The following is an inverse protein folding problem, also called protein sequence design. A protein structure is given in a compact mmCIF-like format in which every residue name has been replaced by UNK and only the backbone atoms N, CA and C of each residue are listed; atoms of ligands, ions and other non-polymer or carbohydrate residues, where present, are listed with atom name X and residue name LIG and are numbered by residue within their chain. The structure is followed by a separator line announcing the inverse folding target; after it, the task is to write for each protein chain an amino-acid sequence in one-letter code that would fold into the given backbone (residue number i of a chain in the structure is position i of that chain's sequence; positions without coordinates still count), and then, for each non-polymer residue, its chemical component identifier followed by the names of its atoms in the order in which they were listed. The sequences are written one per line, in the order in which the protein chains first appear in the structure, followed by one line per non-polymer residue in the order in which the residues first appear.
data_IF_171142719555
#
_entry.id   IF_171142719555
#
_cell.length_a   1.000
_cell.length_b   1.000
_cell.length_c   1.000
_cell.angle_alpha   90.00
_cell.angle_beta   90.00
_cell.angle_gamma   90.00
#
_symmetry.space_group_name_H-M   'P 1'
#
loop_
_entity.id
_entity.type
_entity.pdbx_description
1 polymer ?
#
# COMPACT_ATOMS: atom_id res chain seq x y z
N UNK A 1 46.01 21.10 73.96
CA UNK A 1 47.35 22.19 74.63
C UNK A 1 48.65 20.91 74.01
N UNK A 2 49.03 21.49 73.61
CA UNK A 2 49.93 22.98 72.64
C UNK A 2 50.90 22.19 71.66
N UNK A 3 51.12 22.91 70.54
CA UNK A 3 52.19 23.80 69.47
C UNK A 3 53.54 22.70 70.05
N UNK A 4 54.55 23.37 69.42
CA UNK A 4 54.50 23.75 67.81
C UNK A 4 56.12 23.31 67.34
N UNK A 5 56.03 23.09 65.96
CA UNK A 5 57.01 23.61 65.03
C UNK A 5 58.51 22.92 65.28
N UNK A 6 59.23 22.35 64.32
CA UNK A 6 60.62 22.90 64.27
C UNK A 6 61.17 22.56 62.53
N UNK A 7 61.53 22.85 62.15
CA UNK A 7 62.16 22.86 60.78
C UNK A 7 63.70 22.68 60.59
N UNK A 8 64.69 22.19 59.94
CA UNK A 8 65.33 22.01 59.11
C UNK A 8 65.61 20.62 57.83
N UNK A 9 65.98 20.56 57.14
CA UNK A 9 67.25 21.37 55.93
C UNK A 9 68.54 20.72 56.62
N UNK A 10 69.28 19.58 56.12
CA UNK A 10 69.48 19.34 53.98
C UNK A 10 70.96 18.21 54.83
N UNK A 11 70.80 17.48 53.60
CA UNK A 11 71.66 16.95 52.62
C UNK A 11 72.11 15.75 52.54
N UNK A 12 72.00 15.28 51.51
CA UNK A 12 73.17 14.59 50.46
C UNK A 12 73.30 13.27 50.62
N UNK A 13 72.99 12.47 49.70
CA UNK A 13 73.28 11.44 48.70
C UNK A 13 72.88 10.96 47.34
N UNK A 14 73.76 11.70 46.51
CA UNK A 14 73.25 11.17 44.89
C UNK A 14 73.16 9.88 44.60
N UNK A 15 72.08 9.37 44.57
CA UNK A 15 72.07 8.48 43.82
C UNK A 15 70.99 8.22 42.22
N UNK A 16 71.71 8.28 41.15
CA UNK A 16 70.90 8.75 39.86
C UNK A 16 70.62 6.92 39.38
N UNK A 17 69.32 6.68 38.95
CA UNK A 17 69.14 5.85 38.03
C UNK A 17 69.02 6.84 36.60
N UNK A 18 70.01 7.00 36.12
CA UNK A 18 70.21 7.11 34.55
C UNK A 18 69.27 6.25 33.50
N UNK A 19 68.22 6.86 33.45
CA UNK A 19 67.17 6.52 32.37
C UNK A 19 66.12 7.21 31.98
N UNK A 20 66.92 8.46 30.96
CA UNK A 20 66.15 8.96 30.15
C UNK A 20 65.21 8.00 28.66
N UNK A 21 64.55 7.47 29.15
CA UNK A 21 64.17 6.44 28.00
C UNK A 21 63.35 7.38 27.96
N UNK A 22 64.05 8.55 27.03
CA UNK A 22 62.92 8.99 25.90
C UNK A 22 62.46 7.50 24.92
N UNK A 23 60.96 7.77 25.27
CA UNK A 23 59.54 6.89 25.04
C UNK A 23 59.35 7.37 23.68
N UNK A 24 60.27 6.50 22.53
CA UNK A 24 60.33 6.90 21.46
C UNK A 24 59.35 6.76 20.76
N UNK A 25 58.16 7.29 20.36
CA UNK A 25 57.26 7.36 19.96
C UNK A 25 57.80 6.14 18.47
N UNK A 26 56.75 5.16 18.81
CA UNK A 26 56.68 4.36 17.43
C UNK A 26 56.43 5.37 16.21
N UNK A 27 57.45 5.21 15.18
CA UNK A 27 57.27 5.79 13.93
C UNK A 27 56.16 4.89 13.26
N UNK A 28 54.97 5.73 13.84
CA UNK A 28 53.71 5.34 13.06
C UNK A 28 53.85 6.05 11.67
N UNK A 29 53.80 5.41 10.21
CA UNK A 29 54.28 6.10 9.65
C UNK A 29 52.87 6.80 9.17
N UNK A 30 52.94 8.29 9.24
CA UNK A 30 51.51 8.57 9.52
C UNK A 30 50.26 8.82 7.92
N UNK A 31 51.17 8.53 6.61
CA UNK A 31 49.91 7.85 5.94
C UNK A 31 49.49 6.77 5.83
N UNK A 32 50.11 5.34 6.51
CA UNK A 32 49.26 4.07 6.92
C UNK A 32 49.01 4.25 8.17
N UNK A 33 48.92 5.49 8.61
CA UNK A 33 47.52 5.31 9.75
C UNK A 33 46.48 6.02 8.86
N UNK A 34 46.59 6.81 8.22
CA UNK A 34 45.62 7.42 7.09
C UNK A 34 45.00 6.20 6.53
N UNK A 35 45.61 5.55 6.00
CA UNK A 35 44.98 4.54 5.06
C UNK A 35 44.07 3.56 5.46
N UNK A 36 44.59 3.15 7.04
CA UNK A 36 44.10 2.44 8.02
C UNK A 36 42.66 2.34 8.26
N UNK A 37 42.78 4.16 8.71
CA UNK A 37 41.32 4.75 8.82
C UNK A 37 40.29 4.85 7.71
N UNK A 38 41.03 5.00 6.27
CA UNK A 38 40.07 5.55 5.47
C UNK A 38 39.68 3.56 5.24
N UNK A 39 40.40 2.43 4.63
CA UNK A 39 39.25 1.37 5.01
C UNK A 39 38.78 1.01 6.63
N UNK A 40 39.13 1.62 7.54
CA UNK A 40 37.91 1.36 8.52
C UNK A 40 36.66 2.35 8.37
N UNK A 41 36.72 3.53 7.42
CA UNK A 41 35.37 4.15 7.60
C UNK A 41 34.69 3.80 6.46
N UNK A 42 35.77 3.05 5.17
CA UNK A 42 34.72 2.42 4.10
C UNK A 42 34.13 1.29 4.33
N UNK A 43 34.17 0.63 5.62
CA UNK A 43 34.18 -0.43 6.25
C UNK A 43 32.91 -0.36 6.79
N UNK A 44 32.81 0.75 7.75
CA UNK A 44 31.69 1.27 8.51
C UNK A 44 30.26 1.63 7.26
N UNK A 45 30.83 2.47 6.26
CA UNK A 45 30.14 3.07 5.62
C UNK A 45 28.70 1.48 5.13
N UNK A 46 29.91 0.74 4.71
CA UNK A 46 29.44 -0.49 3.63
C UNK A 46 28.62 -0.94 4.90
N UNK A 47 28.77 -1.28 6.18
CA UNK A 47 27.81 -1.51 7.48
C UNK A 47 26.69 -1.27 7.89
N UNK A 48 26.56 0.53 7.39
CA UNK A 48 25.97 1.57 7.80
C UNK A 48 24.82 0.81 6.26
N UNK A 49 25.22 0.88 5.31
CA UNK A 49 24.13 0.79 3.73
C UNK A 49 23.11 -0.84 4.15
N UNK A 50 24.20 -1.85 4.43
CA UNK A 50 23.73 -3.03 4.63
C UNK A 50 22.79 -3.10 5.59
N UNK A 51 22.89 -2.54 7.17
CA UNK A 51 21.74 -2.28 7.63
C UNK A 51 21.13 -1.67 7.37
N UNK A 52 21.17 -0.68 6.57
CA UNK A 52 19.57 0.39 6.33
C UNK A 52 19.05 -0.98 5.40
N UNK A 53 19.97 -1.55 4.26
CA UNK A 53 18.63 -2.28 3.64
C UNK A 53 17.95 -3.69 4.42
N UNK A 54 18.72 -3.84 5.56
CA UNK A 54 18.12 -4.85 6.50
C UNK A 54 17.00 -3.81 7.64
N UNK A 55 16.89 -3.18 7.16
CA UNK A 55 15.66 -2.42 8.41
C UNK A 55 14.47 -1.88 7.05
N UNK A 56 14.98 -1.58 5.70
CA UNK A 56 13.76 -1.75 4.76
C UNK A 56 13.31 -2.85 4.24
N UNK A 57 14.05 -3.97 4.35
CA UNK A 57 13.06 -5.14 4.45
C UNK A 57 12.77 -5.71 5.52
N UNK A 58 12.27 -5.03 6.69
CA UNK A 58 11.99 -5.13 7.76
C UNK A 58 10.93 -4.34 8.00
N UNK A 59 10.81 -3.46 7.64
CA UNK A 59 9.52 -2.40 7.19
C UNK A 59 8.63 -3.06 5.84
N UNK A 60 9.14 -3.69 4.92
CA UNK A 60 8.05 -4.35 3.29
C UNK A 60 8.06 -5.54 4.65
N UNK A 61 8.14 -6.25 5.21
CA UNK A 61 7.79 -7.75 6.01
C UNK A 61 6.57 -6.95 7.14
N UNK A 62 7.06 -5.82 8.21
CA UNK A 62 5.77 -5.85 8.85
C UNK A 62 4.90 -5.09 8.26
N UNK A 63 4.57 -3.94 7.24
CA UNK A 63 3.55 -3.95 6.54
C UNK A 63 2.96 -4.79 5.90
N UNK A 64 3.38 -5.88 5.31
CA UNK A 64 2.81 -7.09 4.87
C UNK A 64 2.22 -7.88 5.89
N UNK A 65 2.96 -7.93 7.11
CA UNK A 65 2.04 -8.29 8.01
C UNK A 65 0.97 -8.10 8.58
N UNK A 66 1.12 -6.60 8.95
CA UNK A 66 -0.28 -5.35 8.67
C UNK A 66 -1.30 -5.66 8.02
N UNK A 67 -1.27 -5.87 6.59
CA UNK A 67 -2.07 -5.72 5.93
C UNK A 67 -2.96 -7.14 5.95
N UNK A 68 -2.21 -8.14 6.50
CA UNK A 68 -2.55 -9.78 6.92
C UNK A 68 -3.58 -9.99 8.08
N UNK A 69 -3.04 -8.97 9.24
CA UNK A 69 -3.84 -8.81 10.16
C UNK A 69 -5.07 -8.53 9.87
N UNK A 70 -5.00 -6.89 9.19
CA UNK A 70 -6.58 -6.56 8.75
C UNK A 70 -7.43 -7.34 8.28
N UNK A 71 -6.66 -7.94 7.22
CA UNK A 71 -7.44 -8.85 6.42
C UNK A 71 -8.31 -9.81 7.46
N UNK A 72 -7.38 -10.32 8.10
CA UNK A 72 -7.88 -11.46 8.85
C UNK A 72 -8.93 -11.29 10.26
N UNK A 73 -8.73 -9.60 10.47
CA UNK A 73 -9.53 -9.16 11.31
C UNK A 73 -11.09 -9.04 10.67
N UNK A 74 -11.02 -8.66 9.41
CA UNK A 74 -12.27 -8.20 8.82
C UNK A 74 -12.98 -9.45 8.32
N UNK A 75 -11.96 -10.54 7.96
CA UNK A 75 -12.92 -12.21 8.04
C UNK A 75 -13.62 -12.62 9.39
N UNK A 76 -13.09 -12.18 10.23
CA UNK A 76 -13.29 -12.72 11.72
C UNK A 76 -14.72 -12.07 11.88
N UNK A 77 -15.03 -10.61 11.93
CA UNK A 77 -16.17 -9.58 12.38
C UNK A 77 -17.05 -10.01 10.94
N UNK A 78 -17.03 -10.75 9.57
CA UNK A 78 -17.88 -10.88 8.85
C UNK A 78 -18.32 -12.53 9.13
N UNK A 79 -17.67 -13.21 9.54
CA UNK A 79 -17.79 -14.64 9.83
C UNK A 79 -18.82 -14.47 11.58
N UNK A 80 -18.20 -13.45 12.49
CA UNK A 80 -19.19 -13.66 14.01
C UNK A 80 -20.52 -12.87 12.84
N UNK A 81 -20.19 -11.52 12.25
CA UNK A 81 -21.70 -11.34 11.47
C UNK A 81 -22.67 -12.16 11.10
N UNK A 82 -22.07 -12.92 10.43
CA UNK A 82 -23.04 -14.27 10.21
C UNK A 82 -23.40 -15.23 11.25
N UNK A 83 -22.71 -15.68 12.13
CA UNK A 83 -23.26 -16.40 13.21
C UNK A 83 -24.21 -15.78 14.43
N UNK A 84 -24.39 -14.85 14.07
CA UNK A 84 -25.60 -14.07 14.88
C UNK A 84 -26.43 -13.63 14.13
N UNK A 85 -26.67 -14.50 13.21
CA UNK A 85 -28.28 -14.61 12.11
C UNK A 85 -28.91 -15.53 13.25
N UNK A 86 -29.69 -15.67 13.24
CA UNK A 86 -30.95 -16.13 13.97
C UNK A 86 -30.86 -17.44 12.52
N UNK A 87 -31.24 -18.51 12.89
CA UNK A 87 -32.01 -19.63 12.00
C UNK A 87 -33.35 -19.50 11.85
N UNK A 88 -34.04 -19.30 9.87
CA UNK A 88 -34.91 -19.28 9.93
C UNK A 88 -36.00 -20.64 10.15
N UNK A 89 -36.78 -19.77 11.12
CA UNK A 89 -37.78 -21.07 11.45
C UNK A 89 -38.65 -21.20 10.32
N UNK A 90 -38.46 -22.77 9.49
CA UNK A 90 -39.21 -23.03 7.93
C UNK A 90 -40.82 -23.03 7.86
N UNK A 91 -41.77 -23.41 7.19
CA UNK A 91 -41.99 -22.27 6.12
C UNK A 91 -43.62 -22.15 6.42
N UNK A 92 -43.84 -21.30 6.65
CA UNK A 92 -45.40 -20.93 6.13
C UNK A 92 -45.79 -20.24 4.85
N UNK A 93 -46.28 -20.98 4.20
CA UNK A 93 -47.20 -21.15 2.82
C UNK A 93 -47.65 -19.87 2.87
N UNK A 94 -48.26 -18.35 2.20
CA UNK A 94 -48.36 -17.57 1.49
C UNK A 94 -47.49 -16.92 0.77
N UNK A 95 -48.24 -17.19 -1.17
CA UNK A 95 -47.64 -16.24 -2.14
C UNK A 95 -47.09 -15.43 -2.45
N UNK A 96 -46.29 -16.24 -3.09
CA UNK A 96 -45.25 -15.84 -4.22
C UNK A 96 -44.93 -14.56 -4.72
N UNK A 97 -43.16 -13.85 -4.76
CA UNK A 97 -42.87 -12.27 -5.19
C UNK A 97 -41.21 -13.50 -4.54
N UNK A 98 -40.57 -13.32 -5.87
CA UNK A 98 -39.31 -13.96 -6.06
C UNK A 98 -38.41 -12.88 -5.62
N UNK A 99 -37.89 -12.61 -4.30
CA UNK A 99 -36.97 -12.04 -4.04
C UNK A 99 -35.45 -12.70 -4.58
N UNK A 100 -34.86 -11.80 -5.33
CA UNK A 100 -33.44 -12.70 -5.85
C UNK A 100 -32.75 -12.66 -4.57
N UNK A 101 -31.95 -13.73 -4.65
CA UNK A 101 -30.82 -14.16 -3.86
C UNK A 101 -29.72 -13.16 -4.83
N UNK A 102 -28.56 -12.71 -3.27
CA UNK A 102 -27.67 -12.31 -3.53
C UNK A 102 -26.21 -13.07 -4.09
N UNK A 103 -26.68 -13.76 -4.84
CA UNK A 103 -25.46 -14.18 -5.98
C UNK A 103 -25.74 -13.82 -7.89
N UNK A 104 -27.40 -13.17 -7.94
CA UNK A 104 -27.44 -12.63 -9.24
C UNK A 104 -26.84 -11.79 -9.80
N UNK A 105 -26.59 -10.48 -9.06
CA UNK A 105 -26.11 -9.25 -9.62
C UNK A 105 -24.83 -9.75 -10.37
N UNK A 106 -23.87 -10.08 -10.12
CA UNK A 106 -22.69 -10.60 -11.14
C UNK A 106 -23.12 -11.53 -12.98
N UNK A 107 -24.30 -11.35 -13.03
CA UNK A 107 -24.86 -11.78 -14.31
C UNK A 107 -25.57 -10.74 -14.58
N UNK A 108 -25.90 -9.93 -14.37
CA UNK A 108 -26.78 -8.91 -14.42
C UNK A 108 -26.09 -7.25 -15.28
N UNK A 109 -24.55 -7.48 -15.31
CA UNK A 109 -24.22 -6.39 -15.57
C UNK A 109 -23.34 -7.07 -17.10
N UNK A 110 -23.11 -8.32 -16.84
CA UNK A 110 -22.51 -8.91 -18.10
C UNK A 110 -23.21 -9.07 -19.26
N UNK A 111 -24.38 -8.70 -19.07
CA UNK A 111 -26.03 -9.27 -19.88
C UNK A 111 -26.38 -8.16 -20.31
N UNK A 112 -26.46 -7.05 -19.78
CA UNK A 112 -27.34 -5.64 -19.68
C UNK A 112 -26.22 -4.92 -20.73
N UNK A 113 -24.80 -5.40 -20.18
CA UNK A 113 -23.75 -4.03 -21.32
C UNK A 113 -22.54 -4.88 -21.56
N UNK A 114 -22.25 -4.04 -22.74
CA UNK A 114 -21.45 -4.82 -23.82
C UNK A 114 -19.72 -4.81 -23.42
N UNK A 115 -19.11 -5.85 -22.74
CA UNK A 115 -17.86 -5.59 -22.74
C UNK A 115 -16.90 -5.40 -24.23
N UNK A 116 -15.83 -4.35 -24.33
CA UNK A 116 -14.87 -4.45 -25.35
C UNK A 116 -13.74 -4.55 -24.52
N UNK A 117 -12.30 -4.74 -25.51
CA UNK A 117 -11.27 -4.63 -25.36
C UNK A 117 -10.89 -3.14 -25.53
N UNK A 118 -10.45 -2.37 -24.96
CA UNK A 118 -9.83 -0.97 -24.79
C UNK A 118 -8.49 -1.05 -25.94
N UNK A 119 -8.67 -0.46 -26.91
CA UNK A 119 -7.69 0.05 -28.09
C UNK A 119 -7.13 1.43 -27.83
N UNK A 120 -5.64 1.84 -27.67
CA UNK A 120 -5.29 2.97 -28.05
C UNK A 120 -5.87 3.44 -29.18
N UNK A 121 -6.64 4.51 -29.59
CA UNK A 121 -6.35 5.75 -30.61
C UNK A 121 -5.67 6.96 -30.84
N UNK A 122 -4.79 7.05 -31.79
CA UNK A 122 -4.53 8.14 -32.04
C UNK A 122 -5.06 9.83 -32.22
N UNK A 123 -6.43 9.43 -31.08
CA UNK A 123 -7.24 10.62 -31.20
C UNK A 123 -7.08 11.32 -29.78
N UNK A 124 -7.27 12.33 -30.09
CA UNK A 124 -6.45 13.67 -28.91
C UNK A 124 -7.16 13.59 -27.45
N UNK A 125 -8.49 12.52 -27.29
CA UNK A 125 -8.99 12.66 -25.85
C UNK A 125 -8.35 10.99 -25.65
N UNK A 126 -7.77 10.86 -24.41
CA UNK A 126 -7.39 9.77 -23.84
C UNK A 126 -8.52 9.06 -23.21
N UNK A 127 -9.41 7.84 -23.07
CA UNK A 127 -10.62 8.11 -22.93
C UNK A 127 -10.05 7.21 -20.92
N UNK A 128 -10.67 7.86 -20.28
CA UNK A 128 -10.70 7.60 -18.95
C UNK A 128 -11.89 7.05 -18.02
N UNK A 129 -12.08 6.27 -17.11
CA UNK A 129 -12.99 5.40 -16.15
C UNK A 129 -13.44 6.88 -15.51
N UNK A 130 -14.86 7.45 -15.87
CA UNK A 130 -15.28 8.19 -14.96
C UNK A 130 -16.07 8.24 -13.58
N UNK A 131 -15.51 6.77 -13.18
CA UNK A 131 -15.65 5.83 -11.41
C UNK A 131 -14.57 6.32 -10.64
N UNK A 132 -13.07 5.90 -11.30
CA UNK A 132 -11.94 5.97 -10.99
C UNK A 132 -11.03 7.08 -10.66
N UNK A 133 -11.35 7.84 -12.10
CA UNK A 133 -10.59 8.67 -13.10
C UNK A 133 -9.55 8.13 -13.23
N UNK A 134 -8.84 7.00 -14.11
CA UNK A 134 -8.12 6.91 -14.27
C UNK A 134 -7.99 6.68 -15.78
N UNK A 135 -7.07 6.20 -16.87
CA UNK A 135 -7.13 6.03 -18.35
C UNK A 135 -7.20 4.71 -18.06
N UNK A 136 -7.78 4.34 -19.47
CA UNK A 136 -7.65 2.95 -19.44
C UNK A 136 -6.41 2.03 -20.13
N UNK A 137 -5.96 0.90 -19.78
CA UNK A 137 -5.32 -0.02 -20.57
C UNK A 137 -5.08 -0.45 -21.00
N UNK A 138 -4.09 -0.37 -22.54
CA UNK A 138 -4.81 -1.41 -23.79
C UNK A 138 -4.78 -2.54 -23.42
N UNK A 139 -5.54 -3.37 -23.99
CA UNK A 139 -6.31 -4.88 -23.87
C UNK A 139 -7.13 -4.95 -22.81
N UNK A 140 -7.22 -3.95 -21.60
CA UNK A 140 -7.86 -4.45 -20.54
C UNK A 140 -9.57 -4.39 -20.97
N UNK A 141 -10.25 -5.29 -20.44
CA UNK A 141 -11.73 -5.32 -20.78
C UNK A 141 -12.59 -3.55 -20.10
N UNK A 142 -13.27 -3.23 -21.12
CA UNK A 142 -14.30 -2.01 -20.36
C UNK A 142 -15.26 -2.48 -20.85
N UNK A 143 -16.27 -1.52 -20.40
CA UNK A 143 -17.72 -1.77 -20.42
C UNK A 143 -18.50 -0.21 -21.04
N UNK A 144 -18.79 -0.77 -22.19
CA UNK A 144 -19.47 0.44 -22.51
C UNK A 144 -21.19 0.16 -22.56
N UNK A 145 -21.70 0.97 -21.48
CA UNK A 145 -23.46 1.05 -21.28
C UNK A 145 -24.37 1.72 -22.85
N UNK A 146 -25.38 1.16 -23.00
CA UNK A 146 -26.29 1.38 -24.00
C UNK A 146 -26.63 2.17 -23.99
N UNK A 147 -26.53 3.54 -23.65
CA UNK A 147 -27.46 4.62 -23.02
C UNK A 147 -26.58 5.46 -24.22
N UNK A 148 -24.92 5.22 -23.89
CA UNK A 148 -24.13 6.58 -24.78
C UNK A 148 -22.79 5.45 -25.15
N UNK A 149 -22.60 6.07 -26.24
CA UNK A 149 -20.82 5.19 -26.63
C UNK A 149 -19.56 5.41 -25.82
N UNK A 150 -19.69 6.98 -25.41
CA UNK A 150 -18.92 7.50 -24.11
C UNK A 150 -18.81 7.11 -23.05
N UNK A 151 -20.42 6.27 -22.40
CA UNK A 151 -20.24 6.19 -21.40
C UNK A 151 -19.95 4.79 -21.01
N UNK A 152 -17.89 4.64 -21.16
CA UNK A 152 -17.46 3.49 -20.50
C UNK A 152 -17.00 3.30 -19.34
N UNK A 153 -16.77 2.49 -18.62
CA UNK A 153 -16.13 2.36 -17.69
C UNK A 153 -15.12 1.13 -17.31
N UNK A 154 -14.34 0.67 -16.28
CA UNK A 154 -13.64 -0.83 -16.23
C UNK A 154 -15.33 -1.34 -15.48
N UNK A 155 -14.50 -2.24 -15.88
CA UNK A 155 -15.54 -3.81 -15.36
C UNK A 155 -15.94 -3.64 -14.22
N UNK A 156 -14.30 -3.45 -12.94
CA UNK A 156 -14.48 -3.39 -11.52
C UNK A 156 -15.34 -2.63 -10.77
N UNK A 157 -15.18 -1.05 -11.96
CA UNK A 157 -15.64 -0.05 -11.22
C UNK A 157 -17.27 0.02 -11.63
N UNK A 158 -17.71 -0.23 -12.81
CA UNK A 158 -19.35 -0.22 -12.69
C UNK A 158 -20.00 -1.86 -11.79
N UNK A 159 -18.95 -2.88 -11.87
CA UNK A 159 -19.34 -3.86 -10.93
C UNK A 159 -20.17 -3.20 -9.80
N UNK A 160 -19.12 -2.74 -9.27
CA UNK A 160 -18.80 -1.98 -7.40
C UNK A 160 -19.71 -0.69 -7.55
N UNK A 161 -19.86 -0.40 -8.47
CA UNK A 161 -21.26 0.57 -8.46
C UNK A 161 -22.50 -0.15 -8.66
N UNK A 162 -22.75 -0.64 -9.39
CA UNK A 162 -23.72 -1.86 -8.98
C UNK A 162 -24.12 -2.18 -8.20
N UNK A 163 -23.78 -2.98 -7.73
CA UNK A 163 -23.54 -3.89 -6.53
C UNK A 163 -24.20 -2.66 -4.95
N UNK A 164 -24.11 -1.38 -5.20
CA UNK A 164 -24.16 -0.42 -3.75
C UNK A 164 -25.56 0.50 -4.58
N UNK A 165 -25.74 0.18 -5.75
CA UNK A 165 -26.98 0.92 -6.35
C UNK A 165 -28.31 0.57 -6.09
N UNK A 166 -29.22 0.89 -5.45
CA UNK A 166 -30.73 0.19 -5.50
C UNK A 166 -31.15 0.14 -7.33
N UNK A 167 -31.28 0.57 -8.22
CA UNK A 167 -31.29 0.63 -9.87
C UNK A 167 -29.67 0.19 -9.93
N UNK A 168 -30.06 -0.17 -11.47
CA UNK A 168 -28.96 -0.77 -12.56
C UNK A 168 -29.18 0.67 -13.23
N UNK A 169 -28.42 1.69 -13.18
CA UNK A 169 -28.49 2.70 -13.92
C UNK A 169 -27.04 3.16 -14.09
N UNK A 170 -26.98 4.15 -15.52
CA UNK A 170 -25.43 4.67 -15.75
C UNK A 170 -25.22 6.30 -14.73
N UNK A 171 -24.03 5.33 -13.86
CA UNK A 171 -23.23 6.62 -13.11
C UNK A 171 -23.34 8.07 -13.64
N UNK A 172 -23.27 8.58 -14.79
CA UNK A 172 -23.42 9.30 -15.69
C UNK A 172 -24.58 10.37 -15.69
N UNK A 173 -25.44 9.62 -16.38
CA UNK A 173 -26.83 10.14 -17.29
C UNK A 173 -28.08 9.34 -16.12
N UNK A 174 -27.58 8.67 -15.31
CA UNK A 174 -28.64 7.59 -15.11
C UNK A 174 -30.13 6.87 -15.71
N UNK A 175 -29.58 6.88 -17.12
CA UNK A 175 -30.35 5.84 -18.19
C UNK A 175 -30.59 4.75 -17.26
N UNK A 176 -31.21 3.80 -17.39
CA UNK A 176 -31.04 2.06 -16.88
C UNK A 176 -30.65 1.67 -17.76
N UNK A 177 -29.47 0.07 -17.30
CA UNK A 177 -29.03 -0.56 -18.58
C UNK A 177 -29.79 -1.29 -19.48
N UNK A 178 -31.41 -1.56 -19.34
CA UNK A 178 -32.18 -1.89 -20.37
C UNK A 178 -32.54 -0.67 -21.26
N UNK A 179 -32.36 -1.22 -22.62
CA UNK A 179 -32.09 -0.45 -23.81
C UNK A 179 -33.83 -0.72 -23.86
N UNK A 180 -34.26 0.28 -23.11
CA UNK A 180 -36.08 0.84 -23.96
C UNK A 180 -35.70 1.03 -25.21
N UNK A 181 -35.86 -0.45 -26.41
CA UNK A 181 -36.30 -0.02 -27.58
C UNK A 181 -37.90 0.79 -27.26
N UNK A 182 -37.91 2.15 -27.56
CA UNK A 182 -39.18 2.94 -27.79
C UNK A 182 -38.80 4.42 -27.45
N UNK A 183 -39.21 5.56 -28.78
CA UNK A 183 -39.93 5.48 -29.69
C UNK A 183 -39.27 6.28 -30.94
N UNK A 184 -39.21 5.21 -31.99
CA UNK A 184 -39.48 5.83 -33.24
C UNK A 184 -41.15 6.64 -33.25
N UNK A 185 -40.93 8.04 -32.76
CA UNK A 185 -42.17 8.48 -33.26
C UNK A 185 -42.10 9.37 -34.36
N UNK A 186 -43.15 9.03 -35.55
CA UNK A 186 -43.10 9.85 -36.43
C UNK A 186 -43.21 11.09 -36.08
N UNK A 187 -43.19 12.20 -37.27
CA UNK A 187 -43.09 13.72 -37.09
C UNK A 187 -45.10 13.45 -37.36
N UNK A 188 -45.60 13.98 -36.06
CA UNK A 188 -46.98 14.41 -36.75
C UNK A 188 -46.55 15.87 -37.42
N UNK A 189 -47.46 15.45 -38.89
CA UNK A 189 -48.19 16.23 -39.88
C UNK A 189 -46.73 17.45 -39.90
#
# INVERSE_FOLDING_TARGET
MSSSAGVDSEDGRSEEPSTRSSERCPDLDPMAALDTLAVAVADARKALRELRQQTSTLELITNQLHRHAILVQLIQNALDLNLERPEPSQPTRQNTEPLASVGDLSLGVYTLATVKIFKTSSDHQEPHCLICLEDYIEGAPIIVLPCHDSHNYHLTCLTHWARHSKRLTCPLCRSPFDRQSSNDYPPEI
#
